data_IF_467073729180
#
_entry.id   IF_467073729180
#
_cell.length_a   1.000
_cell.length_b   1.000
_cell.length_c   1.000
_cell.angle_alpha   90.00
_cell.angle_beta   90.00
_cell.angle_gamma   90.00
#
_symmetry.space_group_name_H-M   'P 1'
#
loop_
_entity.id
_entity.type
_entity.pdbx_description
1 polymer ?
#
# COMPACT_ATOMS: atom_id res chain seq x y z
N UNK A 1 -10.91 -12.81 68.33
CA UNK A 1 -12.45 -12.60 68.98
C UNK A 1 -12.79 -11.65 67.85
N UNK A 2 -13.85 -11.69 67.11
CA UNK A 2 -14.23 -10.23 66.19
C UNK A 2 -14.52 -9.36 67.41
N UNK A 3 -14.00 -8.35 66.87
CA UNK A 3 -15.01 -7.10 67.43
C UNK A 3 -16.45 -6.64 68.13
N UNK A 4 -17.21 -7.70 67.24
CA UNK A 4 -18.78 -7.37 67.26
C UNK A 4 -19.19 -9.38 68.00
N UNK A 5 -18.00 -10.03 68.25
CA UNK A 5 -18.22 -11.01 69.05
C UNK A 5 -17.78 -10.34 70.72
N UNK A 6 -17.01 -9.44 70.37
CA UNK A 6 -16.64 -9.01 72.05
C UNK A 6 -17.55 -7.92 72.46
N UNK A 7 -18.26 -7.05 71.76
CA UNK A 7 -19.53 -6.40 72.12
C UNK A 7 -20.62 -7.30 72.43
N UNK A 8 -20.92 -8.36 71.94
CA UNK A 8 -22.13 -9.19 71.67
C UNK A 8 -21.40 -10.06 73.74
N UNK A 9 -20.51 -10.00 73.56
CA UNK A 9 -20.18 -10.87 74.89
C UNK A 9 -19.87 -9.63 76.20
N UNK A 10 -19.93 -8.23 75.97
CA UNK A 10 -19.60 -6.91 76.66
C UNK A 10 -21.41 -6.53 77.14
N UNK A 11 -21.79 -6.80 76.50
CA UNK A 11 -23.24 -6.34 76.29
C UNK A 11 -24.53 -7.09 77.09
N UNK A 12 -24.67 -8.91 76.67
CA UNK A 12 -24.48 -9.99 77.25
C UNK A 12 -24.24 -9.95 79.09
N UNK A 13 -23.19 -9.44 79.39
CA UNK A 13 -22.67 -9.43 80.54
C UNK A 13 -22.75 -8.54 81.43
N UNK A 14 -23.03 -7.25 80.93
CA UNK A 14 -23.69 -6.00 81.44
C UNK A 14 -25.27 -6.24 81.74
N UNK A 15 -25.95 -7.31 80.76
CA UNK A 15 -27.23 -7.31 81.02
C UNK A 15 -27.49 -8.13 82.18
N UNK A 16 -26.63 -9.45 82.34
CA UNK A 16 -26.66 -10.00 83.08
C UNK A 16 -26.38 -9.53 84.94
N UNK A 17 -25.52 -8.84 84.85
CA UNK A 17 -25.03 -7.84 85.69
C UNK A 17 -26.16 -6.90 86.44
N UNK A 18 -26.37 -6.49 85.76
CA UNK A 18 -27.85 -5.37 86.05
C UNK A 18 -29.02 -5.95 86.49
N UNK A 19 -29.43 -6.93 85.45
CA UNK A 19 -30.31 -7.89 86.21
C UNK A 19 -30.36 -8.61 87.79
N UNK A 20 -28.82 -8.89 88.07
CA UNK A 20 -28.65 -9.58 89.59
C UNK A 20 -28.62 -8.18 90.45
N UNK A 21 -28.15 -7.01 89.65
CA UNK A 21 -28.34 -6.03 90.72
C UNK A 21 -29.96 -5.27 90.91
N UNK A 22 -30.60 -5.58 89.90
CA UNK A 22 -32.14 -5.26 89.99
C UNK A 22 -32.89 -6.42 91.09
N UNK A 23 -32.39 -7.77 90.94
CA UNK A 23 -33.38 -8.98 91.95
C UNK A 23 -32.62 -8.45 93.37
N UNK A 24 -31.43 -8.61 93.74
CA UNK A 24 -30.81 -8.20 95.17
C UNK A 24 -30.12 -7.44 95.28
N UNK A 25 -31.01 -6.14 95.34
CA UNK A 25 -30.46 -4.82 95.79
C UNK A 25 -29.36 -4.52 97.22
N UNK A 26 -29.90 -5.38 98.29
CA UNK A 26 -28.70 -5.56 99.74
C UNK A 26 -27.80 -5.97 99.72
N UNK A 27 -27.37 -6.87 98.44
CA UNK A 27 -26.60 -7.96 98.29
C UNK A 27 -25.19 -7.30 97.12
N UNK A 28 -25.52 -6.26 96.83
CA UNK A 28 -25.03 -5.92 95.52
C UNK A 28 -23.41 -4.93 95.95
N UNK A 29 -22.58 -5.44 96.81
CA UNK A 29 -21.49 -5.40 97.01
C UNK A 29 -20.50 -4.27 96.02
N UNK A 30 -19.80 -3.10 96.81
CA UNK A 30 -18.42 -2.63 96.06
C UNK A 30 -17.88 -2.96 94.85
N UNK A 31 -18.13 -4.66 95.10
CA UNK A 31 -17.02 -5.45 93.50
C UNK A 31 -17.99 -5.35 92.50
N UNK A 32 -19.46 -5.29 92.54
CA UNK A 32 -20.39 -5.31 91.48
C UNK A 32 -20.52 -4.28 90.49
N UNK A 33 -20.06 -2.78 91.42
CA UNK A 33 -20.09 -1.47 90.71
C UNK A 33 -18.61 -1.48 90.23
N UNK A 34 -17.90 -1.90 90.99
CA UNK A 34 -16.41 -1.70 90.42
C UNK A 34 -16.08 -2.85 88.54
N UNK A 35 -17.11 -3.52 88.98
CA UNK A 35 -17.27 -4.90 87.64
C UNK A 35 -17.94 -3.86 86.31
N UNK A 36 -19.07 -3.11 86.81
CA UNK A 36 -19.78 -2.56 85.70
C UNK A 36 -18.88 -1.47 84.96
N UNK A 37 -18.21 -0.52 86.04
CA UNK A 37 -17.33 0.42 85.79
C UNK A 37 -16.27 -0.08 84.59
N UNK A 38 -15.84 -1.00 84.85
CA UNK A 38 -14.71 -1.85 84.03
C UNK A 38 -15.12 -2.00 82.76
N UNK A 39 -16.40 -2.62 82.34
CA UNK A 39 -17.10 -2.86 81.52
C UNK A 39 -17.57 -2.12 80.45
N UNK A 40 -17.59 -0.96 81.13
CA UNK A 40 -17.94 0.48 80.62
C UNK A 40 -16.86 0.71 79.94
N UNK A 41 -15.89 0.87 80.52
CA UNK A 41 -14.26 1.28 80.32
C UNK A 41 -13.88 0.84 79.25
N UNK A 42 -13.90 -0.67 79.04
CA UNK A 42 -13.30 -1.76 77.91
C UNK A 42 -14.66 -1.57 76.72
N UNK A 43 -15.83 -0.98 77.11
CA UNK A 43 -16.72 -0.49 75.97
C UNK A 43 -16.09 0.85 75.08
N UNK A 44 -15.85 1.54 76.09
CA UNK A 44 -15.15 3.15 75.60
C UNK A 44 -14.01 2.67 74.68
N UNK A 45 -12.93 1.64 75.55
CA UNK A 45 -11.89 1.58 74.60
C UNK A 45 -12.26 0.84 73.13
N UNK A 46 -13.22 -0.03 73.00
CA UNK A 46 -13.47 -1.13 71.93
C UNK A 46 -13.99 0.53 70.66
N UNK A 47 -14.76 0.85 71.28
CA UNK A 47 -15.33 2.39 70.55
C UNK A 47 -14.44 3.37 69.45
N UNK A 48 -13.41 3.84 70.84
CA UNK A 48 -12.24 4.28 70.48
C UNK A 48 -11.23 3.67 69.20
N UNK A 49 -11.00 1.72 69.41
CA UNK A 49 -10.36 1.59 68.19
C UNK A 49 -11.14 0.95 67.42
N UNK A 50 -12.84 1.36 67.27
CA UNK A 50 -13.34 0.99 66.02
C UNK A 50 -13.20 2.48 65.24
N UNK A 51 -13.03 3.44 65.66
CA UNK A 51 -13.05 4.97 65.42
C UNK A 51 -11.87 5.16 64.71
N UNK A 52 -10.55 4.41 65.10
CA UNK A 52 -9.14 4.09 64.80
C UNK A 52 -8.87 3.43 63.93
N UNK A 53 -9.57 2.42 63.81
CA UNK A 53 -9.03 1.23 62.78
C UNK A 53 -9.50 2.15 61.27
N UNK A 54 -8.38 2.46 60.52
CA UNK A 54 -8.30 2.78 59.54
C UNK A 54 -9.14 2.21 58.12
N UNK A 55 -10.11 3.01 57.81
CA UNK A 55 -11.30 2.58 56.66
C UNK A 55 -10.20 2.01 55.69
N UNK A 56 -9.98 0.22 55.45
CA UNK A 56 -9.00 0.60 54.57
C UNK A 56 -9.31 1.09 52.84
N UNK A 57 -8.40 2.14 52.90
CA UNK A 57 -8.88 2.69 51.53
C UNK A 57 -8.93 1.75 50.53
N UNK A 58 -10.49 2.51 49.55
CA UNK A 58 -10.50 1.47 48.43
C UNK A 58 -9.21 0.84 47.79
N UNK A 59 -9.08 -0.42 47.61
CA UNK A 59 -8.23 -0.80 46.45
C UNK A 59 -8.58 -0.26 44.76
N UNK A 60 -6.97 0.66 44.72
CA UNK A 60 -7.19 1.57 43.94
C UNK A 60 -6.40 1.01 42.82
N UNK A 61 -6.22 -0.53 43.24
CA UNK A 61 -5.82 -1.17 41.80
C UNK A 61 -6.45 -1.79 40.39
N UNK A 62 -7.67 -1.88 40.72
CA UNK A 62 -8.81 -1.70 39.46
C UNK A 62 -7.99 -0.87 38.04
N UNK A 63 -8.25 0.58 38.61
CA UNK A 63 -8.17 1.69 38.01
C UNK A 63 -6.43 1.66 37.69
N UNK A 64 -5.87 1.38 38.39
CA UNK A 64 -4.18 1.03 37.63
C UNK A 64 -4.07 0.16 36.45
N UNK A 65 -4.97 -1.10 36.88
CA UNK A 65 -4.89 -2.22 35.49
C UNK A 65 -5.78 -1.80 34.57
N UNK A 66 -6.82 -0.44 35.11
CA UNK A 66 -7.25 -0.67 33.55
C UNK A 66 -6.39 0.80 32.85
N UNK A 67 -5.61 1.63 33.52
CA UNK A 67 -5.07 2.08 32.53
C UNK A 67 -3.72 1.38 32.24
N UNK A 68 -2.68 0.33 32.77
CA UNK A 68 -1.99 -0.20 32.37
C UNK A 68 -2.26 -0.83 31.06
N UNK A 69 -4.00 -1.53 31.10
CA UNK A 69 -4.56 -2.12 29.66
C UNK A 69 -4.49 -1.16 28.51
N UNK A 70 -5.26 -0.36 28.87
CA UNK A 70 -5.53 0.92 27.65
C UNK A 70 -3.84 1.40 26.77
N UNK A 71 -2.91 1.81 27.77
CA UNK A 71 -2.06 2.15 27.52
C UNK A 71 -1.29 0.91 26.68
N UNK A 72 -1.24 -0.30 27.43
CA UNK A 72 -0.85 -1.08 26.45
C UNK A 72 -1.67 -1.11 24.95
N UNK A 73 -3.28 -1.26 24.78
CA UNK A 73 -4.02 -1.35 23.50
C UNK A 73 -3.34 -0.10 22.53
N UNK A 74 -3.22 1.22 22.79
CA UNK A 74 -2.61 1.86 22.80
C UNK A 74 -1.08 1.59 21.81
N UNK A 75 -0.49 1.49 22.55
CA UNK A 75 1.24 0.86 22.56
C UNK A 75 1.00 -0.41 21.07
N UNK A 76 0.22 -1.00 21.26
CA UNK A 76 -0.33 -1.86 20.35
C UNK A 76 -0.46 -1.72 19.14
N UNK A 77 -1.74 -0.33 18.92
CA UNK A 77 -1.84 0.08 17.96
C UNK A 77 -0.64 1.20 17.33
N UNK A 78 -0.35 1.62 18.21
CA UNK A 78 0.61 2.09 16.98
C UNK A 78 1.78 1.18 16.40
N UNK A 79 2.41 0.29 16.96
CA UNK A 79 3.21 -0.89 16.58
C UNK A 79 2.76 -1.82 15.36
N UNK A 80 1.47 -1.84 15.52
CA UNK A 80 0.77 -2.66 14.17
C UNK A 80 0.47 -1.51 13.45
N UNK A 81 0.92 -1.88 12.12
CA UNK A 81 0.79 -1.72 10.99
C UNK A 81 -0.38 -2.26 9.92
N UNK A 82 -0.81 -1.81 8.61
CA UNK A 82 -2.09 -2.29 8.16
C UNK A 82 -1.49 -2.69 7.11
N UNK A 83 -2.32 -4.29 6.83
CA UNK A 83 -1.53 -5.37 5.62
C UNK A 83 -1.24 -4.30 4.37
N UNK A 84 -2.27 -3.66 4.16
CA UNK A 84 -2.15 -2.95 2.93
C UNK A 84 -2.96 -1.54 2.94
N UNK A 85 -2.50 -0.35 2.05
CA UNK A 85 -3.28 0.70 1.76
C UNK A 85 -3.46 0.80 0.54
N UNK A 86 -5.02 1.75 0.30
CA UNK A 86 -4.79 2.40 -0.82
C UNK A 86 -4.36 3.40 -0.89
N UNK A 87 -3.33 3.41 -2.28
CA UNK A 87 -2.57 4.55 -2.91
C UNK A 87 -3.14 5.34 -4.16
N UNK A 88 -2.74 6.61 -4.17
CA UNK A 88 -2.98 7.19 -5.86
C UNK A 88 -1.59 8.05 -5.88
N UNK A 89 -1.09 7.12 -7.12
CA UNK A 89 0.19 7.81 -7.64
C UNK A 89 0.08 8.57 -8.71
N UNK A 90 0.67 9.98 -8.79
CA UNK A 90 1.00 10.45 -9.68
C UNK A 90 2.87 11.01 -10.18
N UNK A 91 3.34 10.17 -11.37
CA UNK A 91 4.47 10.11 -11.38
C UNK A 91 4.75 10.67 -12.80
N UNK A 92 6.05 11.26 -13.08
CA UNK A 92 6.89 11.24 -14.00
C UNK A 92 8.63 10.20 -13.61
N UNK A 93 8.37 9.08 -14.72
CA UNK A 93 9.53 7.88 -14.84
C UNK A 93 10.76 8.46 -15.80
N UNK A 94 11.93 7.85 -15.62
CA UNK A 94 12.31 7.89 -16.95
C UNK A 94 11.90 6.09 -17.41
N UNK A 95 11.88 5.53 -16.34
CA UNK A 95 11.35 3.94 -16.62
C UNK A 95 10.29 3.67 -15.75
N UNK A 96 9.71 2.61 -16.15
CA UNK A 96 8.63 1.67 -14.97
C UNK A 96 8.73 0.44 -15.73
N UNK A 97 8.02 -0.60 -15.04
CA UNK A 97 8.24 -2.10 -15.10
C UNK A 97 6.81 -2.56 -14.29
N UNK A 98 6.17 -2.91 -14.99
CA UNK A 98 4.72 -3.76 -14.16
C UNK A 98 4.34 -4.99 -15.04
N UNK A 99 3.33 -5.90 -14.43
CA UNK A 99 2.59 -7.19 -14.71
C UNK A 99 0.93 -6.58 -14.60
N UNK A 100 0.31 -7.25 -16.63
CA UNK A 100 -0.55 -7.42 -16.35
C UNK A 100 -1.19 -8.04 -15.59
N UNK A 101 -2.44 -8.11 -14.67
CA UNK A 101 -3.43 -9.03 -13.97
C UNK A 101 -4.64 -9.28 -14.90
N UNK A 102 -4.71 -8.77 -16.24
CA UNK A 102 -5.85 -9.42 -16.45
C UNK A 102 -5.52 -9.11 -18.35
N UNK A 103 -5.95 -9.52 -19.30
CA UNK A 103 -5.72 -9.21 -20.67
C UNK A 103 -6.40 -7.30 -20.83
N UNK A 104 -5.26 -7.08 -21.69
CA UNK A 104 -5.43 -5.30 -21.49
C UNK A 104 -5.21 -5.25 -23.03
N UNK A 105 -5.69 -3.82 -23.33
CA UNK A 105 -5.11 -3.14 -24.56
C UNK A 105 -3.68 -2.25 -23.83
N UNK A 106 -2.92 -2.17 -24.27
CA UNK A 106 -1.54 -1.56 -24.06
C UNK A 106 -1.65 0.08 -25.14
N UNK A 107 -1.99 -0.32 -26.33
CA UNK A 107 -2.11 1.33 -26.86
C UNK A 107 -3.37 0.99 -27.78
N UNK A 108 -4.04 1.95 -28.00
CA UNK A 108 -4.80 1.70 -29.19
C UNK A 108 -3.84 2.40 -30.52
N UNK A 109 -4.49 2.68 -31.49
CA UNK A 109 -4.08 3.41 -33.11
C UNK A 109 -2.62 4.69 -31.92
N UNK A 110 -1.50 4.09 -32.47
CA UNK A 110 -0.52 4.42 -32.35
C UNK A 110 0.55 5.47 -33.06
N UNK A 111 0.59 6.55 -33.64
CA UNK A 111 0.74 7.23 -34.79
C UNK A 111 2.45 7.41 -34.41
N UNK A 112 3.27 6.85 -35.75
CA UNK A 112 4.97 6.88 -35.25
C UNK A 112 5.22 7.38 -36.38
N UNK A 113 6.30 8.02 -35.99
CA UNK A 113 7.75 8.36 -36.75
C UNK A 113 8.51 7.04 -37.54
N UNK A 114 8.87 6.65 -36.39
CA UNK A 114 9.69 4.80 -36.36
C UNK A 114 8.94 4.06 -35.68
N UNK A 115 9.66 2.90 -35.80
CA UNK A 115 9.13 1.40 -35.31
C UNK A 115 10.42 0.76 -35.54
N UNK A 116 11.23 0.10 -34.09
CA UNK A 116 12.28 -0.79 -34.33
C UNK A 116 11.04 -2.06 -33.68
N UNK A 117 11.46 -3.41 -34.22
CA UNK A 117 11.11 -4.31 -33.40
C UNK A 117 11.92 -5.51 -33.37
N UNK A 118 12.57 -6.32 -32.52
CA UNK A 118 13.37 -7.12 -32.45
C UNK A 118 12.81 -8.46 -32.25
N UNK A 119 13.44 -9.51 -32.22
CA UNK A 119 13.47 -10.83 -32.10
C UNK A 119 11.95 -11.39 -32.70
N UNK A 120 11.88 -11.16 -34.37
CA UNK A 120 10.70 -11.33 -34.72
C UNK A 120 11.12 -13.02 -35.63
N UNK A 121 9.79 -13.87 -35.73
CA UNK A 121 9.79 -14.88 -36.70
C UNK A 121 9.73 -15.09 -38.04
N UNK A 122 8.60 -13.52 -38.37
CA UNK A 122 8.35 -13.27 -39.66
C UNK A 122 7.71 -11.92 -40.12
N UNK A 123 7.60 -11.75 -41.04
CA UNK A 123 7.43 -10.21 -41.29
C UNK A 123 6.48 -10.47 -42.67
N UNK A 124 5.60 -9.92 -42.62
CA UNK A 124 4.47 -9.75 -44.03
C UNK A 124 4.45 -8.55 -44.23
N UNK A 125 5.04 -8.12 -45.32
CA UNK A 125 4.86 -6.89 -46.12
C UNK A 125 3.75 -7.13 -47.23
N UNK A 126 2.58 -6.23 -47.07
CA UNK A 126 2.08 -6.27 -48.26
C UNK A 126 2.20 -5.95 -49.74
N UNK A 127 1.41 -6.28 -50.71
CA UNK A 127 1.79 -5.60 -52.10
C UNK A 127 2.17 -4.42 -52.13
N UNK A 128 2.84 -3.52 -52.81
CA UNK A 128 3.16 -1.98 -53.23
C UNK A 128 3.29 -2.06 -54.46
N UNK A 129 2.74 -0.36 -55.10
CA UNK A 129 3.12 -0.31 -56.39
C UNK A 129 3.99 -0.78 -57.17
N UNK A 130 4.39 -1.76 -58.46
CA UNK A 130 5.78 -2.02 -58.81
C UNK A 130 6.68 -3.45 -57.77
N UNK A 131 5.88 -3.69 -56.88
CA UNK A 131 6.58 -4.82 -55.74
C UNK A 131 5.29 -5.82 -55.72
N UNK A 132 5.19 -7.14 -55.67
CA UNK A 132 4.95 -8.51 -55.07
C UNK A 132 4.53 -8.33 -53.23
N UNK A 133 3.58 -8.58 -52.82
CA UNK A 133 3.57 -8.71 -51.43
C UNK A 133 4.64 -9.74 -50.77
N UNK A 134 5.33 -9.67 -49.75
CA UNK A 134 6.60 -10.44 -49.36
C UNK A 134 6.41 -10.92 -48.13
N UNK A 135 7.10 -11.99 -47.80
CA UNK A 135 7.14 -12.40 -46.35
C UNK A 135 8.81 -12.68 -46.04
N UNK A 136 9.50 -11.71 -45.57
CA UNK A 136 10.70 -11.72 -44.50
C UNK A 136 10.05 -12.96 -43.60
N UNK A 137 10.97 -14.10 -43.58
CA UNK A 137 11.10 -14.82 -42.64
C UNK A 137 12.46 -15.24 -42.64
N UNK A 138 12.70 -15.92 -40.27
CA UNK A 138 13.94 -15.59 -40.14
C UNK A 138 14.71 -17.35 -40.38
N UNK A 139 15.87 -17.56 -41.09
CA UNK A 139 16.13 -18.82 -41.03
C UNK A 139 16.28 -19.44 -40.02
N UNK A 140 15.56 -20.53 -39.85
CA UNK A 140 15.82 -21.25 -38.35
C UNK A 140 17.57 -22.00 -38.21
N UNK A 141 18.21 -21.52 -38.63
CA UNK A 141 19.75 -22.00 -38.49
C UNK A 141 20.31 -20.89 -37.78
N UNK A 142 19.80 -19.63 -37.47
CA UNK A 142 20.87 -18.62 -37.18
C UNK A 142 20.85 -18.38 -35.55
N UNK A 143 19.72 -19.00 -35.06
CA UNK A 143 19.12 -19.00 -33.31
C UNK A 143 19.20 -17.42 -32.83
N UNK A 144 19.60 -16.33 -33.38
CA UNK A 144 19.04 -14.71 -33.24
C UNK A 144 17.56 -14.43 -34.07
N UNK A 145 16.88 -14.15 -33.71
CA UNK A 145 15.55 -13.23 -34.02
C UNK A 145 15.68 -12.22 -35.01
N UNK A 146 15.04 -12.25 -36.20
CA UNK A 146 14.90 -10.91 -36.90
C UNK A 146 14.61 -9.82 -36.14
N UNK A 147 15.54 -8.79 -36.92
CA UNK A 147 14.90 -7.67 -36.28
C UNK A 147 14.26 -6.65 -37.48
N UNK A 148 13.62 -5.63 -37.12
CA UNK A 148 12.74 -4.60 -38.61
C UNK A 148 12.98 -3.22 -38.26
N UNK A 149 13.10 -1.96 -38.71
CA UNK A 149 12.62 -1.06 -38.70
C UNK A 149 12.22 -0.03 -39.30
N UNK A 150 10.99 -0.36 -39.28
CA UNK A 150 9.99 1.39 -40.23
C UNK A 150 10.36 2.42 -39.96
N UNK A 151 10.24 3.42 -40.89
CA UNK A 151 10.29 4.50 -40.34
C UNK A 151 9.64 5.55 -41.78
N UNK A 152 9.27 6.46 -41.48
CA UNK A 152 8.54 7.65 -42.29
C UNK A 152 9.75 8.41 -43.38
N UNK A 153 9.91 8.79 -44.41
CA UNK A 153 10.74 9.44 -44.88
C UNK A 153 10.46 10.97 -45.18
N UNK A 154 8.69 11.16 -45.41
CA UNK A 154 8.26 12.56 -45.18
C UNK A 154 6.70 11.82 -44.08
N UNK A 155 7.15 12.75 -42.90
CA UNK A 155 6.02 12.58 -41.97
C UNK A 155 4.64 13.44 -42.41
N UNK A 156 5.23 14.50 -43.58
CA UNK A 156 3.49 15.33 -43.93
C UNK A 156 3.14 14.30 -44.77
N UNK A 157 3.70 13.08 -45.21
CA UNK A 157 2.32 13.02 -46.14
C UNK A 157 2.96 11.00 -45.92
N UNK A 158 3.36 10.13 -45.01
CA UNK A 158 3.72 8.85 -44.37
C UNK A 158 3.14 9.06 -43.07
N UNK A 159 2.51 8.27 -43.22
CA UNK A 159 2.09 7.90 -41.68
C UNK A 159 2.16 6.65 -41.31
N UNK A 160 2.97 6.36 -40.16
CA UNK A 160 2.82 4.42 -39.58
C UNK A 160 2.22 4.71 -38.52
N UNK A 161 1.12 4.12 -38.29
CA UNK A 161 0.55 3.50 -37.17
C UNK A 161 0.37 1.93 -36.88
N UNK A 162 0.72 1.74 -35.46
CA UNK A 162 0.41 0.59 -34.54
C UNK A 162 -0.46 0.50 -34.21
N UNK A 163 -1.17 -0.77 -34.72
CA UNK A 163 -2.68 -0.55 -34.04
C UNK A 163 -2.69 -1.02 -32.89
N UNK A 164 -4.05 -1.32 -32.36
CA UNK A 164 -4.43 -1.36 -31.20
C UNK A 164 -3.66 -2.39 -30.66
N UNK A 165 -2.89 -2.47 -29.50
CA UNK A 165 -1.86 -3.45 -29.12
C UNK A 165 -2.52 -4.05 -27.80
N UNK A 166 -3.19 -5.56 -28.44
CA UNK A 166 -3.85 -6.14 -26.90
C UNK A 166 -2.51 -7.06 -26.64
N UNK A 167 -2.51 -7.07 -24.69
CA UNK A 167 -1.40 -7.91 -24.52
C UNK A 167 -2.72 -9.19 -23.59
N UNK A 168 -1.86 -10.28 -23.61
CA UNK A 168 -2.43 -11.04 -22.32
C UNK A 168 -2.25 -10.63 -21.00
N UNK A 169 -2.87 -11.29 -20.28
CA UNK A 169 -2.72 -11.29 -18.79
C UNK A 169 -1.61 -12.12 -18.16
N UNK A 170 -0.62 -11.77 -17.18
CA UNK A 170 0.84 -11.91 -16.55
C UNK A 170 1.92 -11.26 -18.21
N UNK A 171 1.91 -10.60 -18.46
CA UNK A 171 2.69 -9.98 -19.35
C UNK A 171 3.42 -9.05 -18.35
N UNK A 172 4.77 -9.17 -18.50
CA UNK A 172 5.47 -7.67 -17.97
C UNK A 172 5.64 -7.02 -19.00
N UNK A 173 5.21 -6.05 -18.52
CA UNK A 173 5.53 -4.68 -19.75
C UNK A 173 6.64 -3.75 -19.07
N UNK A 174 7.73 -3.76 -19.78
CA UNK A 174 8.93 -2.68 -19.46
C UNK A 174 9.09 -1.38 -20.31
N UNK A 175 8.77 0.17 -20.02
CA UNK A 175 8.89 1.06 -20.80
C UNK A 175 10.02 1.99 -20.25
N UNK A 176 10.75 1.71 -21.19
CA UNK A 176 12.15 3.38 -20.85
C UNK A 176 12.00 4.24 -21.81
N UNK A 177 12.85 5.02 -21.57
CA UNK A 177 13.56 6.02 -22.13
C UNK A 177 14.37 5.89 -22.94
N UNK A 178 14.76 5.66 -24.12
CA UNK A 178 15.82 5.52 -25.45
C UNK A 178 17.14 6.24 -25.18
N UNK A 179 16.88 7.80 -24.64
CA UNK A 179 18.04 8.35 -24.34
C UNK A 179 17.57 9.59 -25.08
N UNK A 180 16.79 9.27 -25.97
CA UNK A 180 16.82 10.59 -27.09
C UNK A 180 14.96 10.96 -26.73
N UNK A 181 14.80 12.92 -26.79
CA UNK A 181 13.69 12.83 -26.79
C UNK A 181 12.53 12.17 -27.86
N UNK A 182 11.44 11.74 -27.55
CA UNK A 182 9.90 10.97 -28.21
C UNK A 182 10.57 9.77 -28.35
N UNK A 183 12.13 8.60 -28.17
CA UNK A 183 12.62 7.55 -28.38
C UNK A 183 12.36 6.64 -26.95
N UNK A 184 10.99 5.83 -26.94
CA UNK A 184 10.97 4.59 -26.17
C UNK A 184 11.12 3.36 -26.00
N UNK A 185 11.51 2.49 -25.08
CA UNK A 185 12.01 1.62 -25.83
C UNK A 185 11.01 0.52 -24.47
N UNK A 186 10.34 -0.29 -25.13
CA UNK A 186 8.81 -1.02 -24.73
C UNK A 186 9.82 -2.27 -24.91
N UNK A 187 10.04 -3.07 -23.68
CA UNK A 187 9.65 -4.79 -23.30
C UNK A 187 8.84 -5.05 -23.16
N UNK A 188 8.56 -6.30 -24.17
CA UNK A 188 7.46 -7.66 -23.46
C UNK A 188 7.28 -8.46 -23.10
N UNK A 189 7.55 -9.44 -22.04
CA UNK A 189 7.79 -10.64 -21.62
C UNK A 189 6.28 -11.53 -21.49
N UNK A 190 6.07 -12.06 -22.51
CA UNK A 190 4.72 -12.94 -22.43
C UNK A 190 4.77 -14.18 -21.60
N UNK A 191 3.39 -14.53 -20.75
CA UNK A 191 3.74 -15.54 -20.71
C UNK A 191 3.58 -16.90 -21.14
N UNK A 192 3.56 -18.17 -20.59
CA UNK A 192 3.76 -19.32 -21.52
C UNK A 192 2.63 -19.27 -21.88
N UNK A 193 2.71 -19.96 -23.52
CA UNK A 193 1.38 -20.61 -24.18
C UNK A 193 0.74 -19.33 -24.71
N UNK A 194 1.37 -17.83 -24.84
CA UNK A 194 0.47 -16.47 -25.20
C UNK A 194 1.22 -16.36 -26.43
N UNK A 195 0.24 -16.57 -27.45
CA UNK A 195 1.05 -15.55 -29.09
C UNK A 195 0.60 -14.02 -29.13
N UNK A 196 1.57 -13.11 -29.70
CA UNK A 196 0.80 -11.89 -29.78
C UNK A 196 1.37 -11.97 -31.36
N UNK A 197 0.03 -10.99 -32.20
CA UNK A 197 0.20 -10.38 -33.46
C UNK A 197 0.87 -8.95 -33.33
N UNK A 198 1.69 -8.33 -33.96
CA UNK A 198 1.65 -6.65 -33.56
C UNK A 198 1.82 -6.59 -35.66
N UNK A 199 0.64 -5.44 -35.29
CA UNK A 199 0.20 -5.01 -36.76
C UNK A 199 0.62 -3.03 -37.09
N UNK A 200 1.11 -2.96 -38.05
CA UNK A 200 1.59 -1.72 -38.48
C UNK A 200 0.97 -1.29 -39.74
N UNK A 201 -0.12 -0.23 -39.70
CA UNK A 201 -0.53 0.30 -40.60
C UNK A 201 0.44 1.16 -40.93
N UNK A 202 0.94 0.82 -42.50
CA UNK A 202 1.30 2.03 -43.11
C UNK A 202 0.68 2.48 -44.50
N UNK A 203 1.23 4.07 -44.48
CA UNK A 203 0.29 4.78 -45.31
C UNK A 203 1.79 5.51 -46.18
N UNK A 204 1.40 5.86 -47.18
CA UNK A 204 3.05 6.96 -48.32
C UNK A 204 4.17 5.98 -48.01
N UNK A 205 5.56 6.98 -47.90
CA UNK A 205 6.43 6.06 -48.50
C UNK A 205 6.88 5.90 -46.52
N UNK A 206 7.44 4.64 -46.81
CA UNK A 206 7.60 4.19 -45.58
C UNK A 206 9.50 3.12 -46.10
N UNK A 207 9.86 3.32 -45.34
CA UNK A 207 11.41 3.01 -45.21
C UNK A 207 11.81 1.08 -44.78
N UNK A 208 12.13 0.46 -44.71
CA UNK A 208 11.77 -0.78 -44.23
C UNK A 208 13.19 -1.34 -44.23
N UNK A 209 13.89 -1.50 -43.00
CA UNK A 209 15.36 -1.89 -42.71
C UNK A 209 15.23 -3.12 -41.97
N UNK A 210 15.17 -4.45 -42.34
CA UNK A 210 15.65 -5.50 -41.84
C UNK A 210 17.13 -5.42 -41.14
N UNK A 211 17.26 -6.43 -40.15
CA UNK A 211 18.70 -6.40 -39.83
C UNK A 211 19.47 -6.87 -40.48
N UNK A 212 19.44 -7.95 -41.51
CA UNK A 212 20.18 -8.43 -42.15
C UNK A 212 20.42 -8.49 -43.78
N UNK A 213 19.69 -6.89 -44.11
CA UNK A 213 19.65 -6.47 -45.77
C UNK A 213 19.72 -4.98 -45.49
N UNK A 214 19.64 -4.62 -46.97
CA UNK A 214 19.82 -2.88 -47.19
C UNK A 214 18.23 -2.58 -46.71
N UNK A 215 18.25 -1.15 -46.16
CA UNK A 215 16.83 -0.51 -45.99
C UNK A 215 16.27 -0.55 -47.68
N UNK A 216 15.10 -0.72 -47.58
CA UNK A 216 14.15 -0.88 -48.99
C UNK A 216 13.06 0.15 -48.48
N UNK A 217 12.92 1.02 -49.87
CA UNK A 217 11.82 2.14 -49.90
C UNK A 217 10.46 0.93 -50.15
N UNK A 218 9.52 1.39 -49.77
CA UNK A 218 7.75 0.83 -49.85
C UNK A 218 7.45 1.99 -49.92
N UNK A 219 6.01 1.94 -51.58
CA UNK A 219 5.21 3.27 -51.75
C UNK A 219 3.85 2.75 -51.34
N UNK A 220 3.37 2.79 -50.54
CA UNK A 220 1.75 3.06 -50.04
C UNK A 220 0.91 3.77 -50.38
N UNK A 221 0.55 3.50 -52.21
CA UNK A 221 -0.89 4.44 -51.91
C UNK A 221 -1.85 4.22 -51.03
N UNK A 222 -2.35 3.40 -50.86
CA UNK A 222 -3.83 2.89 -49.39
C UNK A 222 -2.71 2.56 -48.31
N UNK A 223 -3.76 2.90 -47.03
CA UNK A 223 -3.14 2.30 -45.84
C UNK A 223 -3.29 0.60 -46.17
N UNK A 224 -1.65 0.21 -45.41
CA UNK A 224 -1.48 -1.26 -45.87
C UNK A 224 -1.29 -1.81 -44.70
N UNK A 225 -1.30 -3.31 -43.99
CA UNK A 225 -1.15 -3.82 -43.23
C UNK A 225 0.13 -4.09 -43.12
N UNK A 226 0.68 -4.05 -42.10
CA UNK A 226 1.93 -5.33 -42.37
C UNK A 226 2.15 -5.77 -40.85
N UNK A 227 2.22 -7.03 -41.07
CA UNK A 227 2.35 -7.79 -40.17
C UNK A 227 3.71 -8.51 -39.48
N UNK A 228 3.86 -8.51 -37.94
CA UNK A 228 4.77 -8.92 -37.67
C UNK A 228 4.67 -9.82 -36.67
N UNK A 229 4.90 -10.94 -36.52
CA UNK A 229 5.05 -12.06 -35.59
C UNK A 229 6.64 -12.08 -34.92
N UNK A 230 6.28 -11.94 -33.37
CA UNK A 230 7.26 -12.67 -32.59
C UNK A 230 8.13 -13.78 -32.51
N UNK A 231 9.30 -14.06 -32.85
CA UNK A 231 9.89 -15.64 -32.65
C UNK A 231 9.67 -15.87 -31.21
N UNK A 232 9.92 -14.94 -30.10
CA UNK A 232 10.42 -15.21 -28.65
C UNK A 232 8.86 -14.47 -27.54
N UNK A 233 8.97 -14.88 -26.71
CA UNK A 233 7.80 -14.53 -26.02
C UNK A 233 9.01 -13.01 -25.24
N UNK A 234 10.20 -13.13 -25.42
CA UNK A 234 10.71 -11.55 -25.23
C UNK A 234 10.83 -10.91 -26.12
N UNK A 235 10.57 -9.64 -26.12
CA UNK A 235 10.59 -8.80 -27.92
C UNK A 235 10.76 -7.67 -27.43
N UNK A 236 11.50 -6.43 -28.44
CA UNK A 236 11.43 -5.23 -27.85
C UNK A 236 10.70 -4.36 -28.76
N UNK A 237 10.35 -2.85 -28.45
CA UNK A 237 10.22 -2.19 -29.12
C UNK A 237 11.06 -0.86 -28.98
N UNK A 238 11.85 0.04 -29.96
CA UNK A 238 12.17 1.17 -30.35
C UNK A 238 11.09 2.11 -30.47
N UNK A 239 10.42 2.59 -30.04
CA UNK A 239 8.50 3.70 -30.84
C UNK A 239 9.65 4.91 -30.89
N UNK A 240 9.57 5.92 -31.78
CA UNK A 240 9.57 7.20 -32.18
C UNK A 240 8.21 7.65 -32.56
N UNK A 241 8.32 8.52 -31.57
CA UNK A 241 6.66 9.40 -31.77
C UNK A 241 6.41 9.94 -33.02
N UNK A 242 5.71 10.33 -33.28
CA UNK A 242 5.60 11.63 -34.13
C UNK A 242 5.80 13.00 -33.39
N UNK A 243 6.68 14.21 -33.99
CA UNK A 243 7.10 15.16 -33.32
C UNK A 243 6.20 16.37 -32.67
N UNK A 244 4.89 16.16 -32.56
CA UNK A 244 4.03 16.70 -31.89
C UNK A 244 3.24 15.95 -31.30
N UNK A 245 3.58 15.02 -30.79
CA UNK A 245 2.41 14.12 -29.98
C UNK A 245 3.08 13.39 -28.15
N UNK A 246 2.30 14.21 -27.26
CA UNK A 246 2.14 13.29 -25.88
C UNK A 246 1.28 12.25 -26.51
N UNK A 247 1.98 10.92 -26.63
CA UNK A 247 0.75 9.40 -27.11
C UNK A 247 0.72 9.51 -25.10
N UNK A 248 -0.79 9.02 -25.33
CA UNK A 248 -1.57 8.77 -24.43
C UNK A 248 -1.94 7.31 -24.47
N UNK A 249 -1.15 6.40 -23.95
CA UNK A 249 -1.29 4.73 -23.77
C UNK A 249 -3.08 4.54 -23.01
N UNK A 250 -2.95 3.61 -22.89
CA UNK A 250 -4.50 2.93 -23.12
C UNK A 250 -4.92 3.42 -21.66
N UNK A 251 -6.45 3.79 -21.60
CA UNK A 251 -6.67 3.80 -20.31
C UNK A 251 -7.08 2.89 -19.44
N UNK A 252 -6.90 2.48 -18.03
CA UNK A 252 -7.53 1.43 -16.83
C UNK A 252 -6.85 0.42 -17.14
N UNK A 253 -5.19 0.34 -17.08
CA UNK A 253 -4.25 -0.92 -17.47
C UNK A 253 -4.83 -1.81 -16.06
N UNK A 254 -5.01 -2.61 -15.98
CA UNK A 254 -5.64 -3.43 -14.42
C UNK A 254 -3.46 -4.26 -14.69
N UNK A 255 -2.95 -3.51 -13.34
CA UNK A 255 -1.54 -4.17 -12.94
C UNK A 255 -1.06 -4.90 -11.56
N UNK A 256 -0.35 -5.29 -11.63
CA UNK A 256 -0.03 -5.86 -10.70
C UNK A 256 1.69 -5.47 -10.47
N UNK A 257 2.36 -5.85 -9.16
CA UNK A 257 3.85 -5.53 -9.31
C UNK A 257 4.50 -4.45 -10.04
N UNK A 258 4.28 -3.46 -9.53
CA UNK A 258 4.77 -1.99 -10.29
C UNK A 258 6.11 -1.56 -9.66
N UNK A 259 7.15 -1.80 -10.79
CA UNK A 259 8.64 -1.63 -9.85
C UNK A 259 8.87 0.03 -10.76
N UNK A 260 9.61 0.64 -9.79
CA UNK A 260 10.03 2.02 -10.22
C UNK A 260 11.43 2.54 -9.89
N UNK A 261 12.45 1.23 -10.19
CA UNK A 261 13.35 1.01 -10.17
C UNK A 261 14.17 0.73 -11.15
N UNK A 262 15.50 0.99 -11.75
CA UNK A 262 16.38 0.27 -12.55
C UNK A 262 17.61 -0.84 -12.26
N UNK A 263 18.13 -2.01 -12.59
CA UNK A 263 18.96 -2.20 -11.84
C UNK A 263 20.33 -2.24 -13.42
N UNK A 264 21.11 -1.51 -12.56
CA UNK A 264 22.58 -0.91 -13.43
C UNK A 264 23.59 -1.19 -12.84
N UNK A 265 24.52 -2.50 -13.84
CA UNK A 265 25.50 -3.30 -13.81
C UNK A 265 26.13 -2.75 -14.22
N UNK A 266 27.60 -2.00 -13.59
CA UNK A 266 29.00 -1.43 -13.29
C UNK A 266 29.45 -2.99 -13.24
N UNK A 267 30.37 -3.50 -14.63
CA UNK A 267 30.99 -3.90 -15.12
C UNK A 267 32.51 -3.60 -15.01
N UNK A 268 33.13 -3.34 -13.68
CA UNK A 268 34.71 -2.74 -13.26
C UNK A 268 35.70 -4.04 -13.98
N UNK A 269 36.62 -3.42 -13.50
CA UNK A 269 38.01 -3.96 -14.21
C UNK A 269 38.22 -5.28 -13.46
N UNK A 270 38.08 -5.17 -11.99
CA UNK A 270 38.04 -6.49 -11.02
C UNK A 270 36.61 -7.01 -10.67
N UNK A 271 35.96 -6.66 -10.69
CA UNK A 271 34.69 -6.48 -9.79
C UNK A 271 33.07 -5.85 -10.52
N UNK A 272 31.72 -6.61 -10.58
CA UNK A 272 30.55 -6.52 -11.17
C UNK A 272 30.44 -6.06 -10.17
N UNK A 273 29.45 -4.65 -10.34
CA UNK A 273 28.91 -3.46 -8.99
C UNK A 273 27.69 -3.65 -9.98
N UNK A 274 26.39 -4.22 -8.84
CA UNK A 274 25.07 -4.37 -9.23
C UNK A 274 24.29 -3.39 -8.11
N UNK A 275 23.60 -2.26 -9.04
CA UNK A 275 23.42 -1.32 -7.71
C UNK A 275 21.73 -1.02 -8.62
N UNK A 276 20.27 -1.09 -7.56
CA UNK A 276 19.15 -0.68 -8.18
C UNK A 276 19.09 1.43 -8.27
N UNK A 277 18.83 1.74 -8.85
CA UNK A 277 18.51 2.80 -9.28
C UNK A 277 16.72 3.86 -9.27
N UNK A 278 16.96 4.80 -8.75
CA UNK A 278 15.36 5.17 -9.18
C UNK A 278 15.13 5.62 -10.22
N UNK A 279 14.14 5.72 -10.88
CA UNK A 279 13.34 5.92 -12.14
C UNK A 279 12.64 6.81 -11.89
N UNK A 280 12.24 7.26 -10.74
CA UNK A 280 11.53 8.80 -10.11
C UNK A 280 12.36 9.80 -10.98
N UNK A 281 11.29 10.58 -11.65
CA UNK A 281 11.68 12.14 -11.63
C UNK A 281 11.16 13.34 -10.71
N UNK A 282 9.91 12.93 -10.97
CA UNK A 282 9.09 14.02 -9.84
C UNK A 282 7.91 13.50 -10.02
N UNK A 283 7.29 13.69 -8.38
CA UNK A 283 5.44 13.36 -8.15
C UNK A 283 5.33 13.30 -7.25
N UNK A 284 3.98 13.06 -6.85
CA UNK A 284 2.83 13.02 -5.81
C UNK A 284 2.23 11.87 -5.50
N UNK A 285 2.39 10.73 -4.56
CA UNK A 285 1.77 9.97 -3.83
C UNK A 285 0.63 10.40 -2.57
N UNK A 286 -0.52 9.69 -3.14
CA UNK A 286 -1.69 10.09 -1.94
C UNK A 286 -1.81 8.87 -1.60
N UNK A 287 -1.85 9.14 0.47
CA UNK A 287 -2.45 7.85 0.98
C UNK A 287 -3.93 8.01 1.02
N UNK A 288 -5.16 7.75 0.18
CA UNK A 288 -6.08 7.60 0.12
C UNK A 288 -6.76 7.15 1.45
N UNK A 289 -5.71 5.84 1.94
CA UNK A 289 -6.74 5.12 3.49
C UNK A 289 -6.57 6.69 4.58
N UNK A 290 -5.60 7.28 4.73
CA UNK A 290 -5.06 8.59 5.64
C UNK A 290 -6.07 9.76 4.99
N UNK A 291 -6.90 9.91 4.29
CA UNK A 291 -7.97 10.65 4.25
C UNK A 291 -6.91 12.09 2.69
N UNK A 292 -6.18 11.57 1.72
CA UNK A 292 -5.69 12.12 0.96
C UNK A 292 -4.09 12.50 1.50
N UNK A 293 -3.63 12.31 2.30
CA UNK A 293 -2.05 12.29 2.44
C UNK A 293 -1.34 12.33 1.68
N UNK A 294 -0.54 14.00 1.28
CA UNK A 294 0.22 13.79 -0.05
C UNK A 294 1.41 13.57 0.77
N UNK A 295 2.58 12.58 -0.27
CA UNK A 295 3.63 12.80 -0.02
C UNK A 295 4.26 13.16 -1.47
N UNK A 296 5.12 14.45 -1.54
CA UNK A 296 5.98 15.03 -2.66
C UNK A 296 6.80 14.12 -2.99
N UNK A 297 7.39 13.50 -3.95
CA UNK A 297 8.40 12.27 -4.41
C UNK A 297 9.55 13.23 -5.35
N UNK A 298 10.55 13.08 -4.83
CA UNK A 298 11.67 13.64 -5.63
C UNK A 298 12.45 12.98 -6.49
N UNK A 299 13.17 13.76 -7.59
CA UNK A 299 13.97 13.54 -8.36
C UNK A 299 15.16 12.22 -8.03
N UNK A 300 14.73 10.85 -8.22
CA UNK A 300 16.00 9.70 -7.75
C UNK A 300 15.55 9.65 -6.41
N UNK A 301 14.24 9.99 -5.61
CA UNK A 301 13.77 9.23 -4.57
C UNK A 301 13.75 7.74 -4.65
N UNK A 302 13.89 6.79 -3.68
CA UNK A 302 13.47 5.87 -3.96
C UNK A 302 11.69 5.02 -3.11
N UNK A 303 11.29 4.65 -4.40
CA UNK A 303 9.67 4.59 -4.18
C UNK A 303 9.85 2.75 -4.48
N UNK A 304 9.76 1.76 -3.01
CA UNK A 304 9.62 0.59 -2.94
C UNK A 304 8.47 0.19 -2.90
N UNK A 305 7.60 -0.96 -3.50
CA UNK A 305 6.22 -0.80 -3.48
C UNK A 305 6.49 -2.41 -3.78
N UNK A 306 5.58 -3.09 -2.13
CA UNK A 306 5.50 -4.61 -2.66
C UNK A 306 4.36 -5.08 -2.22
N UNK A 307 3.52 -6.08 -3.00
CA UNK A 307 2.17 -6.52 -3.38
C UNK A 307 1.14 -5.64 -3.71
N UNK A 308 1.88 -4.88 -4.86
CA UNK A 308 0.62 -4.14 -5.68
C UNK A 308 0.38 -4.49 -6.33
N UNK A 309 -1.72 -4.50 -6.47
CA UNK A 309 -2.98 -4.50 -7.06
C UNK A 309 -3.40 -3.52 -7.72
N UNK A 310 -3.39 -2.72 -8.64
CA UNK A 310 -4.47 -1.93 -8.95
C UNK A 310 -4.71 -1.62 -10.40
N UNK A 311 -4.74 0.23 -11.00
CA UNK A 311 -4.73 0.28 -12.33
C UNK A 311 -3.95 2.02 -12.65
N UNK A 312 -3.57 1.52 -13.98
CA UNK A 312 -2.83 2.45 -14.45
C UNK A 312 -4.21 3.49 -15.26
N UNK A 313 -4.42 4.43 -14.26
CA UNK A 313 -5.70 5.35 -15.05
C UNK A 313 -4.81 5.66 -16.20
N UNK A 314 -3.89 6.63 -16.13
CA UNK A 314 -3.36 7.42 -17.59
C UNK A 314 -2.37 6.97 -17.34
N UNK A 315 -1.45 6.49 -18.75
CA UNK A 315 -0.22 6.61 -19.12
C UNK A 315 0.30 7.09 -19.99
N UNK A 316 1.03 8.27 -20.06
CA UNK A 316 1.52 9.15 -21.21
C UNK A 316 2.91 9.42 -21.32
N UNK A 317 3.22 9.19 -23.17
CA UNK A 317 4.51 9.23 -23.29
C UNK A 317 4.82 10.43 -24.33
N UNK A 318 5.89 11.29 -23.63
CA UNK A 318 6.22 12.42 -24.08
C UNK A 318 7.29 12.95 -23.52
N UNK A 319 8.06 14.38 -24.55
CA UNK A 319 9.15 14.85 -23.60
C UNK A 319 10.37 14.26 -23.18
N UNK A 320 10.69 13.09 -23.14
CA UNK A 320 11.33 12.24 -22.97
C UNK A 320 11.04 11.63 -21.67
N UNK A 321 9.86 11.60 -21.18
CA UNK A 321 9.34 11.37 -19.57
C UNK A 321 8.00 10.14 -20.18
N UNK A 322 7.89 9.25 -18.85
CA UNK A 322 6.64 8.74 -18.53
C UNK A 322 5.82 9.29 -18.01
N UNK A 323 4.98 10.10 -18.01
CA UNK A 323 4.02 10.24 -17.08
C UNK A 323 2.80 9.20 -16.68
N UNK A 324 2.94 9.09 -15.22
CA UNK A 324 1.66 7.97 -14.70
C UNK A 324 0.66 8.73 -14.22
N UNK A 325 -0.38 7.95 -14.17
CA UNK A 325 -1.45 7.79 -12.98
C UNK A 325 -2.00 6.56 -12.31
N UNK A 326 -1.73 6.01 -11.20
CA UNK A 326 -1.97 4.57 -10.44
C UNK A 326 -2.85 5.00 -9.53
N UNK A 327 -3.73 3.61 -9.36
CA UNK A 327 -4.54 3.81 -8.78
C UNK A 327 -4.45 2.57 -7.93
N UNK A 328 -4.64 2.33 -6.64
CA UNK A 328 -4.96 0.86 -6.36
C UNK A 328 -4.32 0.77 -4.98
N UNK A 329 -4.32 -0.55 -4.19
CA UNK A 329 -3.90 -1.31 -3.21
C UNK A 329 -1.95 -1.64 -3.15
N UNK A 330 -1.50 -1.64 -2.07
CA UNK A 330 -0.10 -1.74 -1.86
C UNK A 330 0.51 -2.43 -0.22
N UNK A 331 1.09 -3.63 -0.67
CA UNK A 331 0.78 -4.35 0.92
C UNK A 331 2.66 -3.61 1.88
N UNK A 332 3.06 -3.36 1.25
CA UNK A 332 4.53 -2.23 1.85
C UNK A 332 4.95 -1.10 0.63
N UNK A 333 4.98 -0.09 1.24
CA UNK A 333 5.45 1.17 1.07
C UNK A 333 6.31 1.87 1.92
N UNK A 334 7.72 2.05 0.99
CA UNK A 334 9.02 3.01 1.48
C UNK A 334 9.35 3.92 0.64
N UNK A 335 9.93 5.27 1.04
CA UNK A 335 10.72 6.14 0.54
C UNK A 335 12.20 5.99 1.35
N UNK A 336 12.65 6.13 -0.33
CA UNK A 336 14.06 6.64 0.21
C UNK A 336 15.18 5.34 0.31
N UNK A 337 16.51 5.64 -0.16
CA UNK A 337 17.49 4.54 -0.18
C UNK A 337 18.32 4.27 0.84
N UNK A 338 18.48 2.79 1.42
CA UNK A 338 19.38 2.22 2.48
C UNK A 338 18.77 2.96 3.29
N UNK A 339 19.84 3.07 4.54
CA UNK A 339 19.54 3.76 5.93
C UNK A 339 18.72 4.20 5.99
N UNK A 340 18.78 5.17 4.92
CA UNK A 340 17.44 6.62 5.19
C UNK A 340 16.08 6.27 4.82
N UNK A 341 15.82 5.21 4.42
CA UNK A 341 14.59 4.14 3.86
C UNK A 341 13.43 4.60 5.00
N UNK A 342 12.47 5.62 4.68
CA UNK A 342 11.07 5.94 5.98
C UNK A 342 10.32 4.99 5.45
N UNK A 343 9.76 3.94 6.07
CA UNK A 343 8.39 3.35 5.76
C UNK A 343 6.80 4.32 5.97
N UNK A 344 6.44 4.43 4.73
CA UNK A 344 5.01 5.19 4.70
C UNK A 344 3.81 4.34 5.17
N UNK A 345 3.64 3.22 5.01
CA UNK A 345 2.93 2.13 5.61
C UNK A 345 1.79 3.05 6.68
N UNK A 346 0.78 3.57 6.83
CA UNK A 346 0.31 3.65 8.23
C UNK A 346 0.13 2.58 9.42
N UNK A 347 0.18 2.99 10.57
CA UNK A 347 -0.05 2.33 11.87
C UNK A 347 -1.95 2.20 11.59
N UNK A 348 -2.56 1.41 12.76
CA UNK A 348 -3.77 1.40 12.90
C UNK A 348 -4.34 2.60 13.80
N UNK A 349 -3.48 3.39 14.29
CA UNK A 349 -4.13 4.29 14.44
C UNK A 349 -4.31 5.74 14.06
N UNK A 350 -3.23 5.96 13.16
CA UNK A 350 -3.34 6.71 11.44
C UNK A 350 -4.71 6.80 11.30
N UNK A 351 -4.95 5.35 10.75
CA UNK A 351 -6.13 4.89 10.16
C UNK A 351 -7.67 5.03 10.90
N UNK A 352 -7.42 4.79 12.25
CA UNK A 352 -8.87 4.92 13.31
C UNK A 352 -8.90 6.48 12.88
N UNK A 353 -7.97 7.42 13.27
CA UNK A 353 -8.10 8.77 13.14
C UNK A 353 -8.56 9.36 11.86
N UNK A 354 -7.86 8.91 10.24
CA UNK A 354 -8.05 8.97 9.45
C UNK A 354 -9.60 9.09 9.04
N UNK A 355 -10.22 7.98 10.18
CA UNK A 355 -11.90 7.91 9.63
C UNK A 355 -12.99 8.64 10.69
N UNK A 356 -13.29 9.45 10.11
CA UNK A 356 -14.27 9.98 11.00
C UNK A 356 -15.85 9.04 11.34
N UNK A 357 -15.91 8.50 10.71
CA UNK A 357 -16.80 7.78 11.15
C UNK A 357 -16.69 6.61 12.57
N UNK A 358 -15.78 6.19 11.68
CA UNK A 358 -14.89 5.31 13.49
C UNK A 358 -14.34 6.19 14.41
N UNK A 359 -14.06 7.45 14.82
CA UNK A 359 -14.21 8.08 15.68
C UNK A 359 -15.04 8.68 16.58
N UNK A 360 -16.58 8.78 15.36
CA UNK A 360 -17.63 9.00 16.47
C UNK A 360 -18.16 7.70 16.88
N UNK A 361 -18.07 6.62 16.42
CA UNK A 361 -18.41 5.72 16.60
C UNK A 361 -17.24 5.39 18.35
N UNK A 362 -16.42 5.34 18.41
CA UNK A 362 -15.34 5.74 19.64
C UNK A 362 -16.02 6.60 20.62
N UNK A 363 -16.09 8.01 20.56
CA UNK A 363 -16.56 9.09 20.55
C UNK A 363 -17.79 8.94 21.75
N UNK A 364 -18.37 8.03 20.73
CA UNK A 364 -20.40 7.75 21.37
C UNK A 364 -19.80 6.34 22.61
N UNK A 365 -19.20 5.24 21.98
CA UNK A 365 -18.83 3.96 22.89
C UNK A 365 -17.96 4.60 24.32
N UNK A 366 -17.04 5.88 24.23
CA UNK A 366 -16.15 6.23 25.56
C UNK A 366 -17.40 6.98 26.31
N UNK A 367 -18.46 7.49 25.71
CA UNK A 367 -19.25 8.43 26.30
C UNK A 367 -20.35 7.72 26.77
N UNK A 368 -20.91 6.26 26.53
CA UNK A 368 -21.86 5.87 26.98
C UNK A 368 -21.56 4.79 28.05
N UNK A 369 -20.03 4.33 27.78
CA UNK A 369 -19.09 3.92 29.31
C UNK A 369 -19.01 4.50 29.92
N UNK A 370 -18.47 6.04 29.96
CA UNK A 370 -18.71 6.63 31.31
C UNK A 370 -19.85 7.33 31.89
N UNK A 371 -20.83 7.11 31.01
CA UNK A 371 -22.01 7.64 31.76
C UNK A 371 -22.88 5.86 32.69
N UNK A 372 -22.33 4.56 32.31
CA UNK A 372 -22.59 3.39 32.92
C UNK A 372 -21.55 3.33 34.10
N UNK A 373 -20.45 4.04 34.09
CA UNK A 373 -19.74 3.96 34.88
C UNK A 373 -20.27 5.26 36.20
N UNK A 374 -20.43 6.07 35.72
CA UNK A 374 -21.40 7.45 36.37
C UNK A 374 -22.48 6.85 36.89
N UNK A 375 -23.41 5.83 36.37
CA UNK A 375 -24.50 5.29 37.00
C UNK A 375 -24.37 4.18 37.79
N UNK A 376 -23.27 3.41 37.74
CA UNK A 376 -22.57 2.50 38.63
C UNK A 376 -22.08 3.43 40.19
N UNK A 377 -21.14 4.14 39.37
CA UNK A 377 -20.80 4.51 41.16
C UNK A 377 -21.92 5.39 41.95
N UNK A 378 -22.99 5.86 41.09
CA UNK A 378 -23.57 6.57 42.04
C UNK A 378 -24.57 5.82 42.57
N UNK A 379 -25.29 4.89 42.24
CA UNK A 379 -26.04 3.43 42.87
C UNK A 379 -25.10 3.06 43.99
N UNK A 380 -23.85 2.55 43.95
CA UNK A 380 -23.00 2.25 45.16
C UNK A 380 -22.53 3.33 46.03
N UNK A 381 -22.87 4.36 45.79
CA UNK A 381 -22.94 5.85 46.79
C UNK A 381 -24.31 5.79 47.39
N UNK A 382 -25.50 5.94 47.03
CA UNK A 382 -27.13 5.88 47.11
C UNK A 382 -27.26 5.32 48.39
N UNK A 383 -27.19 3.89 47.60
CA UNK A 383 -27.80 2.86 48.69
C UNK A 383 -26.48 2.07 49.40
#
# INVERSE_FOLDING_TARGET
MSAQKLRKYLHSEAQKLGHEAYQNPDVFTEEGLERLERLERLERVVEIQESTVPKMKPKRWPTIAVLAAVSLCISLLLVLRIPSTEIELNLNASELEFTLSKQAILADALVLSALGISELEEIYIPRSPGRAAQTIANPKSQGGGLAVRLSTLDPAQSTLTLTTLVLPADTVVKISNAGRPDQYRICLELAQNSELTVQVNARGTILIAPSDGPAVQYDFSIPSLIVLTPASRQFTFDVTLAKEGQVRLALLLPIQDLILTRVDEFIGITDTFVRQISTILDGQLFLTDLGGQEHALRNGEGLLLDKVWGSLIHLTLGNGTIAMLYHGDVGTLRSGWEGNSQNLMPNFLEWIVARPGLMLFWSQTVSLFLLVLGIWRWWKTTG
#
